data_IF_210218897114
#
_entry.id   IF_210218897114
#
_cell.length_a   1.000
_cell.length_b   1.000
_cell.length_c   1.000
_cell.angle_alpha   90.00
_cell.angle_beta   90.00
_cell.angle_gamma   90.00
#
_symmetry.space_group_name_H-M   'P 1'
#
loop_
_entity.id
_entity.type
_entity.pdbx_description
1 polymer ?
#
# COMPACT_ATOMS: atom_id res chain seq x y z
N UNK A 1 15.44 -22.40 43.62
CA UNK A 1 15.70 -22.24 42.52
C UNK A 1 14.55 -22.70 41.60
N UNK A 2 13.37 -22.33 41.02
CA UNK A 2 12.73 -22.45 40.12
C UNK A 2 11.86 -21.46 39.35
N UNK A 3 12.24 -20.98 38.61
CA UNK A 3 11.23 -19.55 37.63
C UNK A 3 10.78 -20.47 36.38
N UNK A 4 9.54 -20.99 36.66
CA UNK A 4 8.65 -21.46 35.90
C UNK A 4 9.04 -20.15 34.18
N UNK A 5 9.33 -20.51 33.14
CA UNK A 5 9.40 -20.29 31.96
C UNK A 5 8.23 -19.95 31.61
N UNK A 6 7.08 -19.46 31.77
CA UNK A 6 6.05 -19.32 30.70
C UNK A 6 6.24 -19.19 29.51
N UNK A 7 6.10 -20.44 29.18
CA UNK A 7 5.98 -20.44 27.33
C UNK A 7 4.92 -19.51 26.79
N UNK A 8 5.38 -18.67 26.31
CA UNK A 8 5.09 -17.13 25.48
C UNK A 8 4.11 -17.99 24.28
N UNK A 9 2.91 -18.00 24.41
CA UNK A 9 1.46 -18.48 23.64
C UNK A 9 1.90 -17.45 22.46
N UNK A 10 1.86 -18.10 21.26
CA UNK A 10 2.35 -17.32 19.82
C UNK A 10 0.79 -16.42 20.05
N UNK A 11 0.83 -15.02 19.26
CA UNK A 11 0.03 -13.98 19.46
C UNK A 11 -0.89 -14.18 18.68
N UNK A 12 -2.33 -14.53 19.10
CA UNK A 12 -3.14 -14.76 18.14
C UNK A 12 -3.75 -13.74 17.22
N UNK A 13 -3.75 -14.78 16.04
CA UNK A 13 -4.12 -13.53 14.66
C UNK A 13 -4.74 -12.22 15.34
N UNK A 14 -4.16 -11.09 14.77
CA UNK A 14 -4.39 -9.86 14.71
C UNK A 14 -4.55 -9.19 15.75
N UNK A 15 -4.05 -10.18 16.80
CA UNK A 15 -3.32 -9.45 17.87
C UNK A 15 -2.29 -8.18 18.17
N UNK A 16 -2.47 -7.40 18.90
CA UNK A 16 -1.10 -6.37 19.23
C UNK A 16 -0.91 -7.30 20.75
N UNK A 17 0.43 -6.93 20.56
CA UNK A 17 1.65 -7.16 22.20
C UNK A 17 0.52 -7.04 23.24
N UNK A 18 0.17 -6.49 23.79
CA UNK A 18 -0.80 -6.04 25.02
C UNK A 18 -1.79 -7.62 25.32
N UNK A 19 -2.06 -8.34 23.72
CA UNK A 19 -3.60 -8.98 23.89
C UNK A 19 -4.72 -8.99 23.43
N UNK A 20 -4.71 -7.34 22.96
CA UNK A 20 -6.13 -7.16 22.31
C UNK A 20 -5.39 -6.92 21.00
N UNK A 21 -7.18 -6.97 19.98
CA UNK A 21 -7.02 -7.14 18.53
C UNK A 21 -6.62 -5.90 18.23
N UNK A 22 -5.99 -5.82 17.02
CA UNK A 22 -5.79 -4.56 16.09
C UNK A 22 -7.13 -4.13 15.64
N UNK A 23 -6.96 -2.73 16.07
CA UNK A 23 -7.76 -1.97 15.00
C UNK A 23 -8.40 -2.58 13.94
N UNK A 24 -7.48 -3.12 12.92
CA UNK A 24 -7.60 -3.41 11.78
C UNK A 24 -8.39 -5.11 11.58
N UNK A 25 -7.82 -5.56 13.01
CA UNK A 25 -8.77 -6.99 13.14
C UNK A 25 -10.44 -6.90 12.46
N UNK A 26 -10.84 -5.83 12.93
CA UNK A 26 -13.07 -6.06 12.63
C UNK A 26 -13.06 -4.41 11.54
N UNK A 27 -11.84 -4.37 10.61
CA UNK A 27 -12.01 -3.11 9.83
C UNK A 27 -12.74 -3.40 8.60
N UNK A 28 -12.92 -4.66 8.07
CA UNK A 28 -13.91 -5.14 7.52
C UNK A 28 -15.46 -5.53 7.53
N UNK A 29 -16.18 -6.15 6.57
CA UNK A 29 -17.03 -6.39 6.37
C UNK A 29 -17.14 -8.45 5.70
N UNK A 30 -17.88 -9.00 6.73
CA UNK A 30 -18.23 -10.28 6.41
C UNK A 30 -18.53 -10.64 4.79
N UNK A 31 -17.83 -11.08 3.92
CA UNK A 31 -18.56 -11.60 2.79
C UNK A 31 -19.43 -12.06 2.61
N UNK A 32 -19.71 -13.15 3.71
CA UNK A 32 -21.29 -14.37 3.26
C UNK A 32 -22.19 -13.74 5.16
N UNK A 33 -23.00 -14.37 4.43
CA UNK A 33 -24.22 -14.39 5.49
C UNK A 33 -24.24 -15.72 6.07
N UNK A 34 -24.63 -15.28 7.82
CA UNK A 34 -24.74 -16.78 8.79
C UNK A 34 -23.03 -16.92 9.38
N UNK A 35 -22.33 -15.78 9.12
CA UNK A 35 -21.34 -16.34 9.99
C UNK A 35 -21.09 -16.68 11.66
N UNK A 36 -22.55 -15.81 12.05
CA UNK A 36 -22.60 -16.05 13.29
C UNK A 36 -23.06 -17.32 13.42
N UNK A 37 -23.99 -18.13 12.79
CA UNK A 37 -24.46 -19.87 13.16
C UNK A 37 -22.94 -20.78 13.02
N UNK A 38 -21.93 -20.05 12.27
CA UNK A 38 -20.73 -21.16 12.34
C UNK A 38 -20.16 -20.87 13.22
N UNK A 39 -19.54 -19.46 13.43
CA UNK A 39 -18.39 -18.71 14.71
C UNK A 39 -19.92 -18.19 15.60
N UNK A 40 -19.93 -19.39 16.33
CA UNK A 40 -21.48 -18.80 17.48
C UNK A 40 -20.30 -17.69 18.65
N UNK A 41 -19.61 -17.64 18.98
CA UNK A 41 -18.89 -16.63 19.76
C UNK A 41 -18.44 -15.43 18.86
N UNK A 42 -19.69 -14.73 19.07
CA UNK A 42 -18.95 -13.43 18.60
C UNK A 42 -17.74 -12.79 19.54
N UNK A 43 -16.84 -12.04 18.19
CA UNK A 43 -15.38 -11.42 18.41
C UNK A 43 -15.30 -10.43 19.45
N UNK A 44 -15.22 -10.09 20.55
CA UNK A 44 -14.55 -9.26 21.56
C UNK A 44 -13.22 -8.52 21.32
N UNK A 45 -12.87 -7.11 22.08
CA UNK A 45 -11.65 -6.91 22.22
C UNK A 45 -10.19 -7.80 22.09
N UNK A 46 -10.61 -8.67 22.44
CA UNK A 46 -9.76 -9.60 22.58
C UNK A 46 -10.03 -11.09 22.41
N UNK A 47 -11.24 -11.44 22.57
CA UNK A 47 -11.24 -13.33 22.12
C UNK A 47 -11.96 -13.41 20.38
N UNK A 48 -12.09 -14.74 20.26
CA UNK A 48 -13.13 -14.76 19.16
C UNK A 48 -13.29 -16.29 19.24
N UNK A 49 -14.35 -16.82 18.54
CA UNK A 49 -14.67 -18.26 18.67
C UNK A 49 -13.58 -18.92 17.87
N UNK A 50 -13.19 -19.85 18.79
CA UNK A 50 -12.29 -20.90 18.45
C UNK A 50 -12.04 -21.55 17.28
N UNK A 51 -13.20 -21.42 16.69
CA UNK A 51 -13.28 -22.32 15.30
C UNK A 51 -12.80 -20.82 14.08
N UNK A 52 -13.16 -20.25 14.51
CA UNK A 52 -12.27 -18.88 13.42
C UNK A 52 -10.92 -18.91 13.27
N UNK A 53 -9.82 -20.29 14.29
CA UNK A 53 -7.99 -20.97 14.31
C UNK A 53 -8.28 -21.93 13.49
N UNK A 54 -9.03 -22.45 13.37
CA UNK A 54 -9.44 -23.48 12.44
C UNK A 54 -8.71 -23.42 11.41
N UNK A 55 -7.93 -24.37 11.14
CA UNK A 55 -7.22 -24.57 9.38
C UNK A 55 -8.48 -24.97 8.71
N UNK A 56 -9.20 -26.06 9.04
CA UNK A 56 -9.83 -26.37 8.22
C UNK A 56 -11.34 -25.75 7.83
N UNK A 57 -11.19 -24.17 8.70
CA UNK A 57 -12.47 -23.14 8.43
C UNK A 57 -11.70 -22.01 8.03
N UNK A 58 -10.17 -22.29 7.65
CA UNK A 58 -9.41 -20.95 6.75
C UNK A 58 -10.36 -19.83 6.13
N UNK A 59 -10.76 -20.82 4.89
CA UNK A 59 -10.98 -19.97 3.82
C UNK A 59 -13.00 -19.52 4.14
N UNK A 60 -14.28 -20.15 5.19
CA UNK A 60 -14.86 -19.66 6.05
C UNK A 60 -14.61 -18.37 6.99
N UNK A 61 -13.49 -18.50 7.37
CA UNK A 61 -13.29 -17.64 8.49
C UNK A 61 -13.01 -16.51 8.09
N UNK A 62 -11.87 -16.27 6.65
CA UNK A 62 -11.87 -15.00 5.77
C UNK A 62 -12.86 -14.84 4.96
N UNK A 63 -13.86 -15.16 4.78
CA UNK A 63 -15.25 -14.73 4.40
C UNK A 63 -15.77 -14.54 5.31
N UNK A 64 -16.22 -14.71 6.79
CA UNK A 64 -15.99 -14.23 7.80
C UNK A 64 -15.36 -13.24 9.06
N UNK A 65 -14.34 -12.40 8.07
CA UNK A 65 -13.13 -12.02 9.06
C UNK A 65 -13.77 -11.08 9.92
N UNK A 66 -15.02 -10.46 10.08
CA UNK A 66 -14.82 -9.53 10.67
C UNK A 66 -15.31 -10.10 11.89
N UNK A 67 -16.61 -11.16 11.90
CA UNK A 67 -17.22 -11.94 12.64
C UNK A 67 -15.96 -12.65 13.57
N UNK A 68 -15.04 -13.08 12.86
CA UNK A 68 -13.88 -13.68 13.53
C UNK A 68 -12.18 -12.71 14.12
N UNK A 69 -12.49 -11.47 13.45
CA UNK A 69 -11.92 -10.74 14.15
C UNK A 69 -10.08 -10.59 13.04
N UNK A 70 -10.42 -11.27 12.42
CA UNK A 70 -9.27 -11.52 10.90
C UNK A 70 -9.04 -10.50 10.02
N UNK A 71 -9.89 -9.59 10.11
CA UNK A 71 -9.93 -8.44 8.89
C UNK A 71 -8.40 -8.25 8.70
N UNK A 72 -7.51 -8.17 9.20
CA UNK A 72 -5.67 -7.68 9.21
C UNK A 72 -5.31 -8.52 8.29
N UNK A 73 -5.86 -10.15 7.93
CA UNK A 73 -5.28 -10.79 7.01
C UNK A 73 -6.22 -10.50 5.84
N UNK A 74 -7.16 -10.20 5.88
CA UNK A 74 -7.73 -10.02 4.19
C UNK A 74 -6.79 -9.02 3.85
N UNK A 75 -6.66 -9.42 2.31
CA UNK A 75 -5.32 -8.64 1.24
C UNK A 75 -5.97 -6.91 1.63
N UNK A 76 -7.14 -6.84 1.09
CA UNK A 76 -8.29 -5.64 0.87
C UNK A 76 -7.66 -4.32 2.43
N UNK A 77 -7.05 -5.31 3.29
CA UNK A 77 -7.00 -4.65 4.54
C UNK A 77 -6.14 -4.78 5.62
N UNK A 78 -5.29 -6.00 5.32
CA UNK A 78 -3.61 -6.05 5.63
C UNK A 78 -3.20 -5.34 5.53
N UNK A 79 -3.04 -3.34 5.00
CA UNK A 79 -2.29 -2.74 5.09
C UNK A 79 -2.18 -1.83 6.17
N UNK A 80 -1.47 -0.67 6.45
CA UNK A 80 -1.48 0.14 7.08
C UNK A 80 -2.48 1.75 6.85
N UNK A 81 -3.20 2.27 7.56
CA UNK A 81 -3.59 3.45 7.23
C UNK A 81 -2.39 4.98 7.19
N UNK A 82 -2.47 5.99 6.85
CA UNK A 82 -1.13 7.23 6.96
C UNK A 82 -1.16 7.15 8.43
N UNK A 83 -0.06 7.65 8.79
CA UNK A 83 -0.21 7.63 10.27
C UNK A 83 -0.11 9.06 10.88
N UNK A 84 -0.64 10.07 9.64
CA UNK A 84 -1.02 11.52 9.55
C UNK A 84 -2.68 11.87 9.95
N UNK A 85 -3.33 10.39 8.96
CA UNK A 85 -4.37 10.24 9.18
C UNK A 85 -5.65 9.52 9.77
N UNK A 86 -4.25 8.51 10.63
CA UNK A 86 -5.02 7.22 10.64
C UNK A 86 -6.49 7.86 12.17
N UNK A 87 -6.05 8.78 12.66
CA UNK A 87 -7.43 9.41 13.79
C UNK A 87 -8.57 9.79 13.04
N UNK A 88 -8.18 9.86 11.92
CA UNK A 88 -9.39 10.82 11.04
C UNK A 88 -10.10 9.74 10.00
N UNK A 89 -9.02 8.59 9.66
CA UNK A 89 -9.40 7.31 8.65
C UNK A 89 -10.92 6.98 9.18
N UNK A 90 -11.04 6.50 10.55
CA UNK A 90 -12.58 6.19 10.79
C UNK A 90 -13.60 7.18 10.79
N UNK A 91 -13.36 8.29 10.96
CA UNK A 91 -14.31 9.34 10.63
C UNK A 91 -15.01 9.43 9.07
N UNK A 92 -13.91 8.87 8.03
CA UNK A 92 -13.66 9.06 6.73
C UNK A 92 -14.54 7.94 6.31
N UNK A 93 -14.69 7.04 6.98
CA UNK A 93 -15.01 5.54 6.61
C UNK A 93 -16.26 5.58 5.72
N UNK A 94 -17.47 6.39 5.43
CA UNK A 94 -18.11 6.87 4.19
C UNK A 94 -17.61 7.71 3.17
N UNK A 95 -16.64 8.20 3.13
CA UNK A 95 -15.99 8.19 1.82
C UNK A 95 -15.09 7.42 1.48
N UNK A 96 -15.05 6.33 2.05
CA UNK A 96 -14.45 5.06 1.31
C UNK A 96 -15.54 4.69 0.36
N UNK A 97 -16.69 4.72 0.37
CA UNK A 97 -18.08 4.45 -0.50
C UNK A 97 -18.16 5.07 -1.46
N UNK A 98 -17.39 6.16 -1.71
CA UNK A 98 -17.61 6.96 -3.11
C UNK A 98 -17.10 6.34 -4.14
N UNK A 99 -17.87 6.18 -5.11
CA UNK A 99 -17.78 6.10 -6.93
C UNK A 99 -16.67 7.19 -7.54
N UNK A 100 -16.26 8.15 -7.44
CA UNK A 100 -15.13 9.11 -7.39
C UNK A 100 -14.06 8.70 -7.66
N UNK A 101 -13.23 8.39 -8.88
CA UNK A 101 -12.08 7.74 -8.59
C UNK A 101 -10.76 8.72 -7.95
N UNK A 102 -10.98 9.81 -8.04
CA UNK A 102 -9.61 10.87 -7.23
C UNK A 102 -10.18 10.52 -5.71
N UNK A 103 -11.35 10.24 -5.24
CA UNK A 103 -11.82 10.40 -3.96
C UNK A 103 -11.09 8.77 -3.16
N UNK A 104 -11.39 7.45 -4.21
CA UNK A 104 -10.66 6.31 -4.12
C UNK A 104 -9.32 6.58 -3.77
N UNK A 105 -8.41 7.10 -4.86
CA UNK A 105 -7.29 7.21 -4.88
C UNK A 105 -6.76 7.89 -3.93
N UNK A 106 -7.38 8.77 -3.06
CA UNK A 106 -7.16 9.31 -1.89
C UNK A 106 -7.41 9.05 -0.76
N UNK A 107 -8.28 8.18 -0.63
CA UNK A 107 -8.30 6.45 0.62
C UNK A 107 -7.81 5.68 0.24
N UNK A 108 -7.43 5.39 -0.76
CA UNK A 108 -6.31 4.12 -0.71
C UNK A 108 -4.54 4.64 -0.83
N UNK A 109 -4.47 5.92 -0.81
CA UNK A 109 -3.26 6.88 -0.21
C UNK A 109 -3.09 6.72 0.91
N UNK A 110 -4.55 7.15 2.28
CA UNK A 110 -4.60 7.93 3.14
C UNK A 110 -4.81 6.64 3.88
N UNK A 111 -6.25 6.21 3.75
CA UNK A 111 -7.20 5.09 4.56
C UNK A 111 -7.39 4.02 3.58
N UNK A 112 -6.15 3.68 3.34
CA UNK A 112 -6.00 2.13 2.82
C UNK A 112 -6.63 1.28 3.35
N UNK A 113 -6.50 1.00 4.53
CA UNK A 113 -6.69 -0.06 5.77
C UNK A 113 -8.46 0.05 6.34
N UNK A 114 -8.53 1.29 6.66
CA UNK A 114 -9.89 1.52 6.92
C UNK A 114 -10.99 1.52 5.37
N UNK A 115 -10.61 1.88 4.36
CA UNK A 115 -11.27 1.74 3.19
C UNK A 115 -11.51 0.03 2.42
N UNK A 116 -10.37 -0.84 3.22
CA UNK A 116 -10.46 -2.26 2.02
C UNK A 116 -9.86 -1.90 1.06
N UNK A 117 -8.50 -0.88 1.16
CA UNK A 117 -8.31 -0.18 -1.01
C UNK A 117 -6.80 -0.49 -0.63
N UNK A 118 -6.48 -1.36 0.53
CA UNK A 118 -4.65 -1.54 0.15
C UNK A 118 -4.67 -2.66 -0.93
N UNK A 119 -5.30 -2.78 -1.59
CA UNK A 119 -5.29 -3.70 -3.10
C UNK A 119 -5.43 -2.52 -4.34
N UNK A 120 -5.97 -1.25 -3.81
CA UNK A 120 -6.30 -0.37 -5.15
C UNK A 120 -5.48 0.45 -5.02
N UNK A 121 -4.06 1.07 -4.17
CA UNK A 121 -3.42 2.39 -3.94
C UNK A 121 -2.04 2.16 -3.87
N UNK A 122 -1.28 2.64 -3.84
CA UNK A 122 0.30 2.35 -3.82
C UNK A 122 0.64 1.25 -3.41
N UNK A 123 0.13 0.05 -3.01
CA UNK A 123 0.30 -1.00 -2.51
C UNK A 123 -0.01 -2.31 -3.63
N UNK A 124 0.29 -1.79 -4.76
CA UNK A 124 -0.12 -2.75 -6.01
C UNK A 124 1.33 -2.94 -6.87
N UNK A 125 0.93 -4.16 -7.36
CA UNK A 125 1.85 -4.42 -8.43
C UNK A 125 1.47 -4.18 -9.56
N UNK A 126 1.76 -3.13 -10.26
CA UNK A 126 1.48 -2.16 -11.39
C UNK A 126 2.06 -2.85 -12.88
N UNK A 127 3.14 -3.52 -13.00
CA UNK A 127 3.81 -4.17 -13.38
C UNK A 127 3.74 -5.90 -13.60
N UNK A 128 3.27 -6.18 -15.43
CA UNK A 128 3.32 -7.63 -15.37
C UNK A 128 4.59 -8.19 -14.86
N UNK A 129 4.69 -9.13 -13.79
CA UNK A 129 5.91 -9.81 -13.59
C UNK A 129 6.28 -9.20 -12.23
N UNK A 130 5.78 -8.71 -11.39
CA UNK A 130 6.29 -8.58 -10.06
C UNK A 130 7.11 -9.41 -9.24
N UNK A 131 6.01 -10.56 -9.15
CA UNK A 131 6.16 -12.00 -8.87
C UNK A 131 7.84 -12.68 -9.14
N UNK A 132 7.70 -12.77 -10.42
CA UNK A 132 9.10 -12.99 -11.23
C UNK A 132 10.37 -12.31 -10.74
N UNK A 133 10.07 -11.12 -10.36
CA UNK A 133 11.34 -9.98 -10.31
C UNK A 133 11.29 -9.55 -8.78
N UNK A 134 10.95 -10.45 -7.81
CA UNK A 134 10.78 -10.41 -6.09
C UNK A 134 12.14 -9.73 -6.12
N UNK A 135 13.26 -10.58 -6.58
CA UNK A 135 14.80 -10.26 -5.90
C UNK A 135 14.98 -8.73 -5.90
N UNK A 136 14.88 -8.16 -7.25
CA UNK A 136 15.25 -6.71 -7.54
C UNK A 136 14.69 -5.56 -6.39
N UNK A 137 13.71 -5.97 -5.50
CA UNK A 137 12.66 -5.32 -4.70
C UNK A 137 14.11 -4.92 -3.48
N UNK A 138 15.03 -5.58 -3.34
CA UNK A 138 16.09 -5.43 -2.47
C UNK A 138 17.38 -4.86 -2.93
N UNK A 139 17.63 -4.72 -4.84
CA UNK A 139 18.59 -3.95 -5.14
C UNK A 139 18.71 -2.07 -5.23
N UNK A 140 20.01 -2.06 -5.01
CA UNK A 140 20.42 -0.19 -4.67
C UNK A 140 19.86 0.58 -5.68
N UNK A 141 19.98 0.25 -6.94
CA UNK A 141 19.55 1.03 -8.03
C UNK A 141 17.92 1.13 -8.66
N UNK A 142 17.86 -0.34 -8.29
CA UNK A 142 16.16 -1.09 -9.21
C UNK A 142 15.08 -0.62 -7.44
N UNK A 143 15.47 -1.40 -6.20
CA UNK A 143 14.59 -1.25 -5.43
C UNK A 143 14.07 -0.07 -5.78
N UNK A 144 14.10 1.08 -5.38
CA UNK A 144 13.22 2.20 -5.05
C UNK A 144 11.96 2.06 -6.60
N UNK A 145 12.60 2.02 -7.54
CA UNK A 145 11.76 2.10 -8.60
C UNK A 145 10.22 0.55 -8.33
N UNK A 146 10.98 -0.56 -8.61
CA UNK A 146 10.57 -1.74 -7.65
C UNK A 146 9.22 -1.80 -6.47
N UNK A 147 9.95 -1.20 -5.83
CA UNK A 147 9.37 -0.81 -4.68
C UNK A 147 8.08 0.03 -4.82
N UNK A 148 8.01 1.09 -5.53
CA UNK A 148 6.93 1.89 -5.96
C UNK A 148 6.02 1.11 -7.09
N UNK A 149 6.45 0.88 -8.07
CA UNK A 149 5.80 -0.40 -9.36
C UNK A 149 5.33 -1.83 -8.47
N UNK A 150 5.97 -2.58 -7.94
CA UNK A 150 5.89 -3.57 -7.33
C UNK A 150 5.80 -4.07 -5.94
N UNK A 151 4.77 -2.86 -5.28
CA UNK A 151 4.81 -2.57 -3.60
C UNK A 151 4.37 -3.84 -3.01
N UNK A 152 3.42 -4.62 -3.35
CA UNK A 152 3.18 -5.91 -2.89
C UNK A 152 4.08 -6.75 -2.94
N UNK A 153 4.71 -7.14 -4.01
CA UNK A 153 5.78 -8.27 -4.08
C UNK A 153 6.88 -7.82 -3.74
N UNK A 154 7.58 -6.58 -3.33
CA UNK A 154 8.75 -6.14 -2.13
C UNK A 154 8.18 -6.11 -1.21
N UNK A 155 6.86 -6.25 -0.38
CA UNK A 155 6.40 -5.95 0.78
C UNK A 155 6.82 -4.42 1.39
N UNK A 156 6.78 -3.43 0.54
CA UNK A 156 7.01 -2.00 0.36
C UNK A 156 5.69 -1.70 1.13
N UNK A 157 4.76 -2.10 1.07
CA UNK A 157 3.72 -1.80 1.83
C UNK A 157 3.13 -1.34 3.04
N UNK A 158 4.86 -0.84 3.52
CA UNK A 158 5.50 0.26 4.72
C UNK A 158 3.79 1.76 4.18
N UNK A 159 3.10 2.05 4.78
CA UNK A 159 2.98 3.66 5.06
C UNK A 159 3.70 4.95 4.90
N UNK A 160 5.06 4.61 4.31
CA UNK A 160 5.89 5.45 4.20
C UNK A 160 6.80 5.53 3.15
N UNK A 161 6.00 6.07 2.00
CA UNK A 161 6.93 6.44 0.76
C UNK A 161 5.59 8.00 0.76
N UNK A 162 5.79 8.85 0.97
CA UNK A 162 5.61 10.18 0.56
C UNK A 162 6.82 10.35 -0.12
N UNK A 163 6.35 10.72 -1.64
CA UNK A 163 7.30 11.82 -2.45
C UNK A 163 7.84 12.93 -1.38
N UNK A 164 9.48 13.06 -0.88
CA UNK A 164 9.82 14.09 -0.20
C UNK A 164 8.97 15.34 -0.28
N UNK A 165 8.39 15.64 0.57
CA UNK A 165 7.58 17.05 0.38
C UNK A 165 9.18 18.22 0.37
N UNK A 166 9.03 18.51 -1.32
CA UNK A 166 9.60 19.43 -1.58
C UNK A 166 8.93 20.63 -0.60
N UNK A 167 9.57 21.43 0.33
CA UNK A 167 9.73 22.43 1.32
C UNK A 167 8.77 23.82 0.23
N UNK A 168 7.86 24.20 0.82
CA UNK A 168 7.10 25.11 -0.01
C UNK A 168 8.72 26.44 0.31
N UNK A 169 8.64 26.62 -1.21
CA UNK A 169 10.18 28.12 -1.16
C UNK A 169 8.64 29.20 -1.34
N UNK A 170 8.78 30.14 -0.57
CA UNK A 170 8.49 31.29 -0.42
C UNK A 170 7.94 32.04 -1.71
N UNK A 171 6.76 32.12 -1.60
CA UNK A 171 6.14 33.25 -2.40
C UNK A 171 7.08 34.61 -2.65
N UNK A 172 7.67 34.90 -3.50
CA UNK A 172 7.76 36.05 -4.19
C UNK A 172 7.28 36.85 -5.52
N UNK A 173 6.18 37.51 -5.55
CA UNK A 173 5.67 38.08 -6.51
C UNK A 173 6.65 38.69 -7.11
N UNK A 174 6.29 37.62 -8.68
CA UNK A 174 7.11 38.91 -10.16
C UNK A 174 6.28 38.20 -11.68
N UNK A 175 5.21 38.59 -11.68
CA UNK A 175 4.59 38.50 -13.20
C UNK A 175 5.95 38.14 -14.46
N UNK A 176 5.37 38.10 -15.65
CA UNK A 176 4.59 37.14 -16.40
C UNK A 176 5.18 35.77 -17.08
N UNK A 177 4.74 35.24 -17.47
CA UNK A 177 4.59 34.53 -19.23
C UNK A 177 5.39 34.00 -19.82
N UNK A 178 6.16 33.19 -19.93
CA UNK A 178 7.18 32.51 -21.36
C UNK A 178 6.78 31.16 -21.35
N UNK A 179 6.41 30.39 -22.19
CA UNK A 179 6.87 29.12 -22.79
C UNK A 179 8.32 28.65 -22.90
N UNK A 180 8.55 27.74 -22.17
CA UNK A 180 10.11 27.20 -22.18
C UNK A 180 10.53 26.01 -21.17
N UNK A 181 10.52 24.95 -22.46
CA UNK A 181 10.56 23.36 -21.98
C UNK A 181 11.84 23.60 -21.30
N UNK A 182 12.20 22.56 -20.54
CA UNK A 182 13.50 22.43 -19.72
C UNK A 182 13.96 21.49 -20.93
N UNK A 183 15.26 21.51 -21.78
CA UNK A 183 15.78 20.82 -22.61
C UNK A 183 16.95 19.93 -22.01
N UNK A 184 17.39 19.14 -20.96
CA UNK A 184 18.82 19.46 -20.19
C UNK A 184 18.99 17.40 -20.36
N UNK A 185 19.78 17.46 -20.14
CA UNK A 185 20.70 15.55 -20.31
C UNK A 185 21.22 15.26 -18.98
N UNK A 186 20.34 14.04 -18.35
CA UNK A 186 20.80 14.01 -16.76
C UNK A 186 22.42 12.74 -17.16
N UNK A 187 23.10 12.71 -16.07
CA UNK A 187 24.40 12.44 -16.42
C UNK A 187 24.50 10.74 -17.08
N UNK A 188 23.70 10.18 -17.06
CA UNK A 188 23.82 8.53 -17.83
C UNK A 188 22.91 8.61 -19.15
N UNK A 189 22.74 9.76 -20.16
CA UNK A 189 22.37 9.45 -21.17
C UNK A 189 23.15 9.07 -22.56
N UNK A 190 24.44 9.14 -21.85
CA UNK A 190 25.13 8.27 -23.30
C UNK A 190 24.75 6.16 -22.83
N UNK A 191 24.35 6.42 -21.83
CA UNK A 191 24.25 4.71 -21.66
C UNK A 191 22.44 4.80 -22.22
N UNK A 192 21.87 5.67 -22.35
CA UNK A 192 20.33 5.33 -22.50
C UNK A 192 20.02 5.26 -23.83
N UNK A 193 20.68 6.43 -24.09
CA UNK A 193 20.48 6.48 -25.88
C UNK A 193 21.38 5.03 -26.61
N UNK A 194 22.38 4.86 -26.29
CA UNK A 194 22.71 3.54 -26.94
C UNK A 194 22.13 2.54 -26.68
N UNK A 195 20.92 2.01 -25.23
CA UNK A 195 19.70 1.41 -25.38
C UNK A 195 18.48 1.46 -25.70
N UNK A 196 18.80 2.80 -26.63
CA UNK A 196 17.11 2.81 -27.42
C UNK A 196 15.95 3.27 -26.69
N UNK A 197 16.39 4.36 -25.56
CA UNK A 197 15.57 5.14 -24.90
C UNK A 197 15.20 6.38 -25.76
N UNK A 198 15.50 6.87 -26.66
CA UNK A 198 15.17 8.33 -27.47
C UNK A 198 14.09 7.86 -28.75
N UNK A 199 14.02 6.06 -29.08
CA UNK A 199 12.71 5.88 -29.81
C UNK A 199 12.05 5.08 -28.94
N UNK A 200 11.87 4.66 -27.65
CA UNK A 200 11.01 3.76 -26.80
C UNK A 200 9.63 4.56 -26.40
N UNK A 201 8.78 4.20 -27.28
CA UNK A 201 7.55 4.46 -26.50
C UNK A 201 6.98 4.23 -25.38
N UNK A 202 7.28 3.54 -24.52
CA UNK A 202 7.04 3.23 -23.02
C UNK A 202 6.94 4.28 -22.69
N UNK A 203 7.77 4.86 -22.89
CA UNK A 203 8.45 6.94 -22.46
C UNK A 203 7.67 7.57 -22.55
N UNK A 204 6.96 8.73 -22.35
CA UNK A 204 6.45 9.30 -22.85
C UNK A 204 7.47 10.29 -23.40
N UNK A 205 6.94 11.26 -24.21
CA UNK A 205 8.09 12.30 -25.00
C UNK A 205 8.36 13.10 -24.09
N UNK A 206 7.78 13.90 -22.99
CA UNK A 206 8.19 14.93 -22.22
C UNK A 206 9.36 14.07 -20.95
N UNK A 207 8.96 12.91 -20.79
CA UNK A 207 9.95 12.38 -20.18
C UNK A 207 11.11 11.83 -20.31
N UNK A 208 11.29 11.51 -22.10
CA UNK A 208 12.35 11.64 -22.59
C UNK A 208 12.75 13.19 -22.79
N UNK A 209 11.94 13.75 -23.19
CA UNK A 209 12.61 15.38 -23.45
C UNK A 209 13.10 16.07 -22.11
N UNK A 210 13.06 15.49 -20.50
CA UNK A 210 13.45 16.13 -19.77
C UNK A 210 14.79 14.90 -18.84
N UNK A 211 14.69 13.95 -19.15
CA UNK A 211 15.76 12.86 -19.20
C UNK A 211 17.30 13.18 -19.77
N UNK A 212 16.82 12.94 -20.89
CA UNK A 212 18.18 13.15 -22.40
C UNK A 212 17.38 13.96 -23.34
N UNK A 213 17.08 14.90 -23.07
CA UNK A 213 16.10 15.87 -24.18
C UNK A 213 16.92 16.14 -25.83
N UNK A 214 18.76 16.79 -24.99
CA UNK A 214 19.17 17.22 -26.58
C UNK A 214 20.29 16.05 -26.69
N UNK A 215 20.52 14.82 -25.76
CA UNK A 215 21.04 13.62 -26.53
C UNK A 215 20.23 12.40 -27.45
N UNK A 216 18.55 12.91 -27.16
CA UNK A 216 17.96 11.82 -27.81
C UNK A 216 17.34 13.42 -29.51
N UNK A 217 17.78 14.57 -29.57
CA UNK A 217 17.33 15.48 -30.59
C UNK A 217 15.69 15.88 -30.37
N UNK A 218 15.16 15.60 -29.03
CA UNK A 218 13.91 15.98 -28.89
C UNK A 218 13.37 17.64 -28.24
N UNK A 219 14.71 17.85 -28.67
CA UNK A 219 15.28 19.57 -28.31
C UNK A 219 16.47 19.58 -28.38
#
# INVERSE_FOLDING_TARGET
GGGGAGAAKAPARCAADDGNFLPTATSCSDEIEGCDTVFKTAATANTRDPMCDLEALADVAMKCAKTCAICCENPAFSCKDDPAYATLCPTWKDTCKSNISQVRDMMAKYCPSTCGLCEQGSCRDNLPGCAKMAILCNDAVAGPVWKDQCARTCNSCSAASSPAATTPATVVPGKPSGNGGSCVDTRECSSYVKNGFCTNTWYSEDFRRKTCGKSCGLC
#
